data_IF_610076795786
#
_entry.id   IF_610076795786
#
_cell.length_a   1.000
_cell.length_b   1.000
_cell.length_c   1.000
_cell.angle_alpha   90.00
_cell.angle_beta   90.00
_cell.angle_gamma   90.00
#
_symmetry.space_group_name_H-M   'P 1'
#
loop_
_entity.id
_entity.type
_entity.pdbx_description
1 polymer ?
#
# COMPACT_ATOMS: atom_id res chain seq x y z
N UNK A 1 21.23 -21.74 -10.21
CA UNK A 1 20.69 -21.89 -9.08
C UNK A 1 19.77 -21.68 -8.50
N UNK A 2 18.45 -21.97 -8.45
CA UNK A 2 17.59 -21.80 -7.43
C UNK A 2 17.01 -20.08 -7.48
N UNK A 3 16.14 -19.69 -7.31
CA UNK A 3 14.76 -20.09 -7.97
C UNK A 3 13.93 -19.08 -8.00
N UNK A 4 13.36 -19.17 -9.30
CA UNK A 4 11.85 -18.29 -9.75
C UNK A 4 11.25 -17.95 -8.62
N UNK A 5 11.25 -17.00 -7.79
CA UNK A 5 10.90 -16.34 -6.65
C UNK A 5 8.97 -16.68 -7.06
N UNK A 6 8.22 -17.00 -6.05
CA UNK A 6 6.65 -17.33 -6.45
C UNK A 6 6.64 -16.04 -7.00
N UNK A 7 6.60 -15.32 -8.18
CA UNK A 7 5.35 -14.36 -8.81
C UNK A 7 4.28 -14.56 -8.14
N UNK A 8 4.26 -13.70 -6.98
CA UNK A 8 2.59 -14.15 -6.15
C UNK A 8 1.47 -13.39 -7.13
N UNK A 9 1.08 -14.83 -8.19
CA UNK A 9 -0.07 -14.66 -9.37
C UNK A 9 -0.75 -15.66 -8.83
N UNK A 10 -1.51 -15.78 -8.31
CA UNK A 10 -3.33 -15.76 -8.46
C UNK A 10 -4.30 -14.48 -7.56
N UNK A 11 -3.83 -13.46 -8.60
CA UNK A 11 -4.88 -12.13 -7.77
C UNK A 11 -6.16 -12.68 -8.61
N UNK A 12 -7.24 -13.65 -7.71
CA UNK A 12 -8.34 -13.55 -8.29
C UNK A 12 -8.54 -11.76 -8.74
N UNK A 13 -8.89 -11.38 -9.36
CA UNK A 13 -10.04 -10.17 -9.75
C UNK A 13 -10.36 -10.03 -9.07
N UNK A 14 -9.58 -8.60 -7.79
CA UNK A 14 -10.43 -8.45 -6.94
C UNK A 14 -11.38 -7.01 -7.01
N UNK A 15 -12.27 -6.42 -6.82
CA UNK A 15 -13.08 -5.47 -7.05
C UNK A 15 -12.98 -4.72 -5.47
N UNK A 16 -12.41 -3.56 -5.48
CA UNK A 16 -12.46 -2.52 -4.34
C UNK A 16 -13.78 -1.90 -4.68
N UNK A 17 -14.24 -1.67 -4.07
CA UNK A 17 -14.84 -0.22 -3.40
C UNK A 17 -14.12 0.89 -2.86
N UNK A 18 -14.45 2.19 -3.36
CA UNK A 18 -13.41 3.79 -2.71
C UNK A 18 -13.89 2.98 -1.09
N UNK A 19 -14.59 3.03 -0.35
CA UNK A 19 -14.90 3.15 1.05
C UNK A 19 -14.18 1.77 1.35
N UNK A 20 -14.12 0.66 1.20
CA UNK A 20 -13.11 -0.55 1.13
C UNK A 20 -11.70 -0.29 0.51
N UNK A 21 -11.54 0.26 -0.32
CA UNK A 21 -9.79 0.76 -0.43
C UNK A 21 -9.58 1.73 0.19
N UNK A 22 -10.32 2.44 0.84
CA UNK A 22 -9.38 3.80 2.23
C UNK A 22 -8.92 3.10 3.36
N UNK A 23 -9.40 1.44 3.17
CA UNK A 23 -8.89 1.21 4.91
C UNK A 23 -7.52 0.92 4.70
N UNK A 24 -7.07 0.42 3.69
CA UNK A 24 -5.91 -0.29 3.04
C UNK A 24 -4.58 1.59 2.87
N UNK A 25 -5.52 2.30 3.63
CA UNK A 25 -4.47 3.61 3.43
C UNK A 25 -3.01 3.70 4.45
N UNK A 26 -2.84 2.31 4.77
CA UNK A 26 -1.49 2.32 5.54
C UNK A 26 -1.28 2.38 7.37
N UNK A 27 -2.78 3.20 7.76
CA UNK A 27 -2.74 3.29 9.08
C UNK A 27 -2.66 2.07 9.75
N UNK A 28 -3.30 1.07 9.25
CA UNK A 28 -3.00 -0.33 9.92
C UNK A 28 -1.65 -0.57 10.07
N UNK A 29 -1.37 -1.48 10.82
CA UNK A 29 0.55 -1.85 10.63
C UNK A 29 0.36 -3.30 9.95
N UNK A 30 -0.83 -3.97 10.24
CA UNK A 30 -1.02 -5.25 9.60
C UNK A 30 -1.64 -5.45 8.26
N UNK A 31 -2.33 -4.21 7.95
CA UNK A 31 -2.48 -4.14 6.10
C UNK A 31 -1.82 -3.70 5.37
N UNK A 32 -2.16 -4.54 4.41
CA UNK A 32 -1.22 -4.31 3.14
C UNK A 32 -1.84 -2.28 2.96
N UNK A 33 -0.99 -1.83 2.47
CA UNK A 33 -0.86 -0.23 1.31
C UNK A 33 -1.47 -0.45 0.19
N UNK A 34 -3.14 -0.23 -0.60
CA UNK A 34 -3.09 -0.05 -1.79
C UNK A 34 -3.38 0.83 -2.45
N UNK A 35 -2.99 1.30 -3.20
CA UNK A 35 -3.71 2.59 -3.95
C UNK A 35 -4.47 2.11 -5.57
N UNK A 36 -4.84 3.45 -5.69
CA UNK A 36 -5.90 2.50 -7.23
C UNK A 36 -5.25 4.05 -8.02
N UNK A 37 -5.06 3.62 -9.20
CA UNK A 37 -4.33 4.16 -10.54
C UNK A 37 -4.79 3.85 -11.19
N UNK A 38 -5.88 4.87 -12.60
CA UNK A 38 -6.48 4.15 -13.18
C UNK A 38 -7.42 3.60 -12.99
N UNK A 39 -8.08 3.45 -12.03
CA UNK A 39 -8.95 1.69 -11.85
C UNK A 39 -8.44 0.83 -11.94
N UNK A 40 -7.00 0.46 -11.73
CA UNK A 40 -6.05 -0.62 -11.27
C UNK A 40 -5.77 -0.48 -9.97
N UNK A 41 -5.81 -1.59 -8.79
CA UNK A 41 -5.45 -1.35 -7.46
C UNK A 41 -3.85 -1.79 -7.46
N UNK A 42 -3.32 -1.03 -6.79
CA UNK A 42 -1.83 -1.57 -6.57
C UNK A 42 -1.49 -1.69 -4.99
N UNK A 43 -0.49 -3.19 -4.66
CA UNK A 43 -0.24 -3.04 -3.40
C UNK A 43 1.52 -2.48 -3.48
N UNK A 44 1.32 -1.45 -2.50
CA UNK A 44 2.79 -0.68 -2.17
C UNK A 44 3.26 -0.64 -0.92
N UNK A 45 2.78 -1.77 -0.06
CA UNK A 45 3.34 -2.41 0.94
C UNK A 45 4.89 -1.87 1.35
N UNK A 46 5.53 -2.34 0.20
CA UNK A 46 7.25 -2.41 0.03
C UNK A 46 7.78 -0.92 0.30
N UNK A 47 6.99 -0.28 -0.27
CA UNK A 47 7.02 1.71 0.00
C UNK A 47 6.09 2.13 0.92
N UNK A 48 6.39 1.41 2.01
CA UNK A 48 5.50 1.99 3.24
C UNK A 48 6.35 3.47 3.73
N UNK A 49 7.22 3.85 3.90
CA UNK A 49 7.89 5.06 3.82
C UNK A 49 7.41 6.22 2.85
N UNK A 50 6.52 5.44 1.74
CA UNK A 50 6.53 7.09 1.05
C UNK A 50 4.94 7.23 0.83
N UNK A 51 4.56 6.08 1.04
CA UNK A 51 2.72 5.57 0.95
C UNK A 51 2.05 5.42 2.32
N UNK A 52 2.86 5.20 2.99
CA UNK A 52 2.03 5.50 4.60
C UNK A 52 2.04 6.50 5.40
N UNK A 53 1.33 6.52 6.55
CA UNK A 53 0.80 7.62 7.54
C UNK A 53 2.67 7.55 7.87
N UNK A 54 2.95 8.92 8.04
CA UNK A 54 4.22 9.44 9.02
C UNK A 54 5.07 10.36 7.72
N UNK A 55 5.32 9.78 6.58
CA UNK A 55 6.55 10.77 5.63
C UNK A 55 6.54 12.30 5.96
N UNK A 56 5.57 12.80 6.07
CA UNK A 56 5.33 14.12 6.11
C UNK A 56 4.93 14.62 8.09
N UNK A 57 4.03 13.97 8.61
CA UNK A 57 3.94 14.34 9.70
C UNK A 57 5.20 14.54 10.67
N UNK A 58 6.59 13.30 11.32
CA UNK A 58 7.24 13.37 12.11
C UNK A 58 7.75 14.99 11.65
N UNK A 59 7.97 15.00 10.48
CA UNK A 59 9.25 16.20 9.92
C UNK A 59 8.75 17.42 9.85
N UNK A 60 7.39 17.64 10.21
CA UNK A 60 6.32 19.41 9.87
C UNK A 60 6.84 19.11 11.16
N UNK A 61 6.79 19.00 12.80
CA UNK A 61 6.23 19.59 13.61
C UNK A 61 8.08 19.77 14.36
N UNK A 62 8.80 19.47 13.62
CA UNK A 62 10.19 19.79 14.58
C UNK A 62 10.61 20.68 13.50
N UNK A 63 10.14 22.03 13.31
CA UNK A 63 10.76 22.74 12.19
C UNK A 63 10.24 24.12 12.60
N UNK A 64 9.51 24.50 14.17
CA UNK A 64 9.00 26.11 14.58
C UNK A 64 9.06 26.01 16.31
#
# INVERSE_FOLDING_TARGET
>A
MLVDAPRKTSTLYRKYGPRELYEYNGTHPHKPILIAIGGIVFDVSKGASFYGPGWWFEWAWSIW
#
